data_IF_415650386104
#
_entry.id   IF_415650386104
#
_cell.length_a   1.000
_cell.length_b   1.000
_cell.length_c   1.000
_cell.angle_alpha   90.00
_cell.angle_beta   90.00
_cell.angle_gamma   90.00
#
_symmetry.space_group_name_H-M   'P 1'
#
loop_
_entity.id
_entity.type
_entity.pdbx_description
1 polymer ?
#
# COMPACT_ATOMS: atom_id res chain seq x y z
N UNK A 1 -13.57 1.85 -14.43
CA UNK A 1 -13.84 0.85 -14.45
C UNK A 1 -13.35 -0.54 -14.86
N UNK A 2 -13.66 -1.96 -14.41
CA UNK A 2 -12.89 -3.10 -15.48
C UNK A 2 -14.54 -3.15 -16.06
N UNK A 3 -14.46 -3.97 -17.27
CA UNK A 3 -15.44 -4.58 -17.96
C UNK A 3 -15.78 -5.56 -17.44
N UNK A 4 -17.15 -5.89 -17.45
CA UNK A 4 -17.32 -7.53 -16.80
C UNK A 4 -18.21 -8.19 -18.00
N UNK A 5 -17.55 -8.37 -19.07
CA UNK A 5 -18.32 -9.10 -20.18
C UNK A 5 -19.36 -10.43 -19.62
N UNK A 6 -20.45 -10.49 -20.06
CA UNK A 6 -21.93 -10.92 -19.93
C UNK A 6 -22.75 -11.87 -21.49
N UNK A 7 -22.58 -13.17 -21.67
CA UNK A 7 -22.87 -13.32 -22.82
C UNK A 7 -24.23 -13.98 -22.61
N UNK A 8 -24.85 -13.62 -24.48
CA UNK A 8 -26.25 -14.71 -24.11
C UNK A 8 -26.52 -16.08 -23.58
N UNK A 9 -27.31 -16.50 -22.54
CA UNK A 9 -27.07 -17.72 -22.30
C UNK A 9 -26.43 -17.82 -20.47
N UNK A 10 -25.65 -17.00 -20.14
CA UNK A 10 -25.32 -16.57 -19.15
C UNK A 10 -26.58 -16.56 -17.62
N UNK A 11 -26.36 -17.32 -16.79
CA UNK A 11 -27.34 -17.11 -15.54
C UNK A 11 -26.81 -16.28 -14.64
N UNK A 12 -28.01 -16.04 -13.93
CA UNK A 12 -27.25 -14.59 -12.70
C UNK A 12 -26.50 -15.29 -11.89
N UNK A 13 -25.78 -16.46 -11.52
CA UNK A 13 -25.19 -17.31 -11.03
C UNK A 13 -23.63 -17.20 -11.75
N UNK A 14 -23.46 -16.92 -13.14
CA UNK A 14 -22.50 -17.20 -13.88
C UNK A 14 -21.84 -15.59 -13.87
N UNK A 15 -23.30 -14.36 -13.47
CA UNK A 15 -22.82 -12.75 -13.66
C UNK A 15 -22.11 -12.65 -12.28
N UNK A 16 -22.79 -12.89 -11.59
CA UNK A 16 -22.17 -13.49 -9.80
C UNK A 16 -20.40 -13.97 -9.61
N UNK A 17 -20.09 -14.85 -10.40
CA UNK A 17 -19.14 -15.24 -10.69
C UNK A 17 -17.96 -14.63 -11.57
N UNK A 18 -18.36 -13.82 -12.60
CA UNK A 18 -17.67 -13.23 -13.28
C UNK A 18 -17.26 -11.80 -12.67
N UNK A 19 -18.14 -11.65 -11.77
CA UNK A 19 -18.08 -10.26 -10.85
C UNK A 19 -17.03 -10.43 -9.79
N UNK A 20 -17.07 -11.35 -9.27
CA UNK A 20 -16.39 -11.99 -8.06
C UNK A 20 -15.27 -12.39 -8.57
N UNK A 21 -15.22 -12.95 -9.72
CA UNK A 21 -13.62 -13.20 -9.96
C UNK A 21 -13.00 -11.99 -10.88
N UNK A 22 -13.40 -10.96 -10.69
CA UNK A 22 -12.84 -9.77 -11.61
C UNK A 22 -12.12 -8.70 -10.38
N UNK A 23 -11.18 -7.94 -10.60
CA UNK A 23 -10.59 -7.23 -9.88
C UNK A 23 -10.88 -6.17 -8.78
N UNK A 24 -12.03 -5.93 -9.29
CA UNK A 24 -12.88 -5.41 -8.46
C UNK A 24 -12.83 -5.31 -6.64
N UNK A 25 -12.78 -4.28 -6.04
CA UNK A 25 -13.05 -4.38 -5.17
C UNK A 25 -14.59 -4.71 -4.33
N UNK A 26 -15.18 -5.42 -5.37
CA UNK A 26 -16.81 -5.75 -4.86
C UNK A 26 -16.86 -7.22 -5.06
N UNK A 27 -17.55 -7.61 -4.23
CA UNK A 27 -18.37 -8.66 -3.66
C UNK A 27 -20.08 -8.77 -4.74
N UNK A 28 -20.24 -9.78 -5.22
CA UNK A 28 -21.70 -9.90 -5.81
C UNK A 28 -22.14 -10.99 -5.30
N UNK A 29 -23.05 -11.47 -4.83
CA UNK A 29 -23.75 -12.33 -4.42
C UNK A 29 -25.50 -12.26 -4.09
N UNK A 30 -25.96 -13.26 -4.25
CA UNK A 30 -27.65 -13.73 -4.40
C UNK A 30 -28.33 -13.39 -3.43
N UNK A 31 -29.69 -12.57 -3.35
CA UNK A 31 -30.54 -13.07 -1.92
C UNK A 31 -30.99 -13.12 -2.61
N UNK A 32 -31.92 -14.42 -2.01
CA UNK A 32 -33.34 -15.03 -2.60
C UNK A 32 -32.93 -15.70 -3.63
N UNK A 33 -34.26 -15.95 -4.51
CA UNK A 33 -33.84 -16.36 -6.26
C UNK A 33 -33.80 -15.57 -7.18
N UNK A 34 -33.88 -14.15 -7.62
CA UNK A 34 -34.13 -13.50 -7.70
C UNK A 34 -33.21 -12.16 -7.82
N UNK A 35 -32.54 -11.80 -6.55
CA UNK A 35 -31.95 -10.34 -6.33
C UNK A 35 -30.44 -10.65 -5.93
N UNK A 36 -29.72 -10.07 -6.52
CA UNK A 36 -28.31 -9.27 -6.74
C UNK A 36 -28.13 -8.46 -5.84
N UNK A 37 -27.22 -8.88 -4.61
CA UNK A 37 -26.54 -7.93 -3.55
C UNK A 37 -25.04 -7.71 -4.39
N UNK A 38 -24.79 -6.36 -4.28
CA UNK A 38 -23.08 -6.05 -4.65
C UNK A 38 -23.20 -5.39 -3.32
N UNK A 39 -22.01 -5.75 -2.92
CA UNK A 39 -21.25 -5.08 -1.58
C UNK A 39 -19.69 -4.72 -1.76
N UNK A 40 -19.46 -3.69 -1.22
CA UNK A 40 -18.22 -3.14 -1.69
C UNK A 40 -17.13 -4.26 -0.67
N UNK A 41 -15.96 -4.24 -0.57
CA UNK A 41 -14.87 -4.74 0.09
C UNK A 41 -14.73 -3.76 0.85
N UNK A 42 -14.20 -2.76 0.36
CA UNK A 42 -13.20 -1.63 0.54
C UNK A 42 -14.46 -0.22 0.10
N UNK A 43 -14.57 0.68 1.13
CA UNK A 43 -15.26 1.73 0.94
C UNK A 43 -14.97 2.63 -0.30
N UNK A 44 -15.91 2.41 -1.09
CA UNK A 44 -15.99 3.44 -2.41
C UNK A 44 -17.30 3.48 -3.01
N UNK A 45 -17.84 4.39 -4.05
CA UNK A 45 -18.54 4.20 -4.44
C UNK A 45 -18.84 3.76 -5.88
N UNK A 46 -19.81 2.57 -5.80
CA UNK A 46 -20.01 1.72 -7.55
C UNK A 46 -20.91 2.43 -8.33
N UNK A 47 -20.15 2.26 -8.99
CA UNK A 47 -20.50 3.14 -10.28
C UNK A 47 -20.14 1.88 -11.53
N UNK A 48 -21.60 1.72 -11.80
CA UNK A 48 -21.91 0.78 -12.76
C UNK A 48 -22.76 1.47 -14.36
N UNK A 49 -22.44 0.86 -15.39
CA UNK A 49 -22.50 1.34 -16.52
C UNK A 49 -22.45 0.67 -17.91
N UNK A 50 -23.71 0.15 -18.15
CA UNK A 50 -23.61 -0.56 -19.66
C UNK A 50 -23.00 -0.07 -20.84
N UNK A 51 -22.05 -0.80 -21.21
CA UNK A 51 -20.61 -0.76 -22.23
C UNK A 51 -21.84 -0.80 -23.34
N UNK A 52 -21.47 0.25 -24.52
CA UNK A 52 -22.22 0.05 -25.84
C UNK A 52 -23.59 -0.55 -26.18
N UNK A 53 -24.11 -1.04 -26.73
CA UNK A 53 -25.59 -1.61 -26.79
C UNK A 53 -26.19 -2.53 -25.88
N UNK A 54 -25.15 -2.79 -25.17
CA UNK A 54 -25.61 -3.37 -23.81
C UNK A 54 -26.87 -2.94 -22.65
N UNK A 55 -27.71 -3.81 -23.02
CA UNK A 55 -28.87 -3.32 -21.54
C UNK A 55 -29.09 -4.26 -20.50
N UNK A 56 -27.74 -5.03 -20.05
CA UNK A 56 -27.81 -6.35 -18.81
C UNK A 56 -27.96 -5.17 -17.66
N UNK A 57 -27.40 -4.12 -17.14
CA UNK A 57 -27.23 -3.54 -16.03
C UNK A 57 -29.60 -3.09 -16.21
N UNK A 58 -30.06 -2.49 -16.82
CA UNK A 58 -31.28 -2.22 -17.50
C UNK A 58 -31.92 -3.08 -17.02
N UNK A 59 -32.05 -4.33 -17.68
CA UNK A 59 -32.76 -5.73 -17.78
C UNK A 59 -33.10 -6.21 -16.30
N UNK A 60 -31.94 -6.08 -15.82
CA UNK A 60 -31.24 -6.49 -13.88
C UNK A 60 -32.46 -6.09 -13.51
N UNK A 61 -32.66 -4.31 -13.55
CA UNK A 61 -33.37 -3.41 -12.84
C UNK A 61 -32.49 -2.78 -11.62
N UNK A 62 -31.04 -3.01 -12.28
CA UNK A 62 -29.95 -2.06 -11.68
C UNK A 62 -29.95 -0.94 -11.56
N UNK A 63 -30.20 -0.43 -12.76
CA UNK A 63 -29.93 0.50 -13.45
C UNK A 63 -31.53 1.02 -13.83
N UNK A 64 -31.47 3.15 -14.02
CA UNK A 64 -32.38 3.64 -14.33
C UNK A 64 -32.48 3.88 -15.43
N UNK A 65 -33.04 3.59 -16.78
CA UNK A 65 -32.94 4.30 -18.30
C UNK A 65 -33.21 5.30 -18.33
N UNK A 66 -33.79 5.80 -17.65
CA UNK A 66 -34.10 7.55 -17.71
C UNK A 66 -33.27 8.71 -17.06
N UNK A 67 -31.68 8.05 -16.19
CA UNK A 67 -31.17 8.82 -15.36
C UNK A 67 -29.69 8.24 -16.00
N UNK A 68 -29.38 8.40 -16.94
CA UNK A 68 -28.12 7.87 -17.81
C UNK A 68 -27.48 8.79 -17.14
N UNK A 69 -25.89 8.46 -16.84
CA UNK A 69 -24.20 8.90 -17.03
C UNK A 69 -24.29 9.80 -15.17
N UNK A 70 -25.18 9.09 -14.15
CA UNK A 70 -24.86 9.75 -12.79
C UNK A 70 -24.26 8.60 -12.16
N UNK A 71 -23.31 8.59 -11.24
CA UNK A 71 -22.55 7.46 -10.26
C UNK A 71 -23.81 7.49 -9.19
N UNK A 72 -25.26 7.51 -9.41
CA UNK A 72 -26.59 7.38 -8.56
C UNK A 72 -27.48 7.31 -9.47
N UNK A 73 -27.36 6.60 -10.91
CA UNK A 73 -28.64 6.60 -11.47
C UNK A 73 -28.69 5.05 -11.34
N UNK A 74 -29.20 4.82 -9.59
CA UNK A 74 -29.88 3.41 -9.74
C UNK A 74 -31.28 3.26 -10.01
N UNK A 75 -31.63 1.90 -10.97
CA UNK A 75 -33.32 1.82 -10.79
C UNK A 75 -34.17 2.15 -9.04
N UNK A 76 -35.57 2.85 -9.45
CA UNK A 76 -36.27 2.67 -8.12
C UNK A 76 -36.84 2.11 -7.39
N UNK A 77 -36.59 0.73 -7.67
CA UNK A 77 -36.45 -0.72 -6.96
C UNK A 77 -35.03 -1.01 -6.62
N UNK A 78 -33.91 -0.83 -6.74
CA UNK A 78 -33.10 -0.86 -6.61
C UNK A 78 -32.97 -0.33 -4.83
N UNK A 79 -32.36 -1.27 -3.35
CA UNK A 79 -32.35 -0.79 -2.30
C UNK A 79 -30.65 -0.22 -2.52
N UNK A 80 -30.55 1.19 -1.92
CA UNK A 80 -28.85 1.34 -2.00
C UNK A 80 -28.73 1.12 -0.63
N UNK A 81 -28.13 0.88 0.20
CA UNK A 81 -27.44 0.92 1.64
C UNK A 81 -25.80 1.62 1.10
N UNK A 82 -24.93 1.82 2.29
CA UNK A 82 -23.82 1.82 2.38
C UNK A 82 -23.39 3.61 1.96
N UNK A 83 -24.24 4.73 2.16
CA UNK A 83 -23.69 6.30 1.82
C UNK A 83 -22.64 6.51 2.62
N UNK A 84 -21.70 7.97 1.51
CA UNK A 84 -20.72 8.53 2.32
C UNK A 84 -21.11 9.04 3.66
N UNK A 85 -20.27 9.06 4.61
CA UNK A 85 -20.59 10.04 6.05
C UNK A 85 -20.88 11.10 5.68
N UNK A 86 -20.68 11.67 4.60
CA UNK A 86 -21.56 13.06 4.05
C UNK A 86 -23.04 12.88 4.11
N UNK A 87 -22.99 11.77 3.03
CA UNK A 87 -24.59 11.92 2.36
C UNK A 87 -25.52 11.48 3.52
N UNK A 88 -25.04 10.54 4.67
CA UNK A 88 -25.49 10.11 5.77
C UNK A 88 -25.80 11.42 6.65
N UNK A 89 -25.04 12.81 6.68
CA UNK A 89 -24.96 13.68 7.71
C UNK A 89 -25.83 15.07 6.81
N UNK A 90 -26.18 14.66 5.76
CA UNK A 90 -26.90 15.58 5.02
C UNK A 90 -28.42 14.92 5.13
N UNK A 91 -28.73 13.53 4.82
CA UNK A 91 -29.68 13.01 5.26
C UNK A 91 -30.43 12.92 6.65
N UNK A 92 -29.53 12.83 7.43
CA UNK A 92 -29.79 13.58 9.22
C UNK A 92 -30.11 14.64 9.11
N UNK A 93 -29.45 15.66 8.65
CA UNK A 93 -29.71 17.45 8.65
C UNK A 93 -31.50 17.71 7.95
N UNK A 94 -31.67 16.84 6.51
CA UNK A 94 -32.82 16.74 6.36
C UNK A 94 -33.76 16.12 7.01
N UNK A 95 -33.96 15.05 7.51
CA UNK A 95 -35.04 14.47 8.20
C UNK A 95 -35.36 15.16 9.60
N UNK A 96 -33.89 15.88 10.42
CA UNK A 96 -33.92 16.83 11.77
C UNK A 96 -35.01 18.16 10.83
N UNK A 97 -35.00 18.20 9.90
CA UNK A 97 -35.60 19.70 9.49
C UNK A 97 -37.05 19.27 9.51
N UNK A 98 -37.09 18.08 8.84
CA UNK A 98 -38.75 17.57 8.44
C UNK A 98 -39.15 17.20 9.53
N UNK A 99 -38.23 16.89 10.69
CA UNK A 99 -39.08 16.34 11.89
C UNK A 99 -39.63 14.88 11.62
N UNK A 100 -39.16 14.44 11.16
CA UNK A 100 -39.22 12.72 10.64
C UNK A 100 -38.46 11.99 12.07
N UNK A 101 -39.12 11.79 12.98
CA UNK A 101 -38.68 11.00 14.18
C UNK A 101 -38.62 9.42 13.95
N UNK A 102 -39.16 9.02 13.26
CA UNK A 102 -38.73 7.43 13.30
C UNK A 102 -37.85 7.12 11.69
N UNK A 103 -37.46 8.17 11.29
CA UNK A 103 -36.02 8.05 10.55
C UNK A 103 -34.82 8.31 10.93
N UNK A 104 -35.02 9.51 12.07
CA UNK A 104 -34.01 9.80 12.47
C UNK A 104 -33.90 8.78 14.06
N UNK A 105 -34.42 8.21 14.77
CA UNK A 105 -34.07 6.73 15.69
C UNK A 105 -33.96 5.63 14.76
N UNK A 106 -34.64 5.63 14.07
CA UNK A 106 -33.89 4.22 13.24
C UNK A 106 -33.29 4.05 12.47
N UNK A 107 -32.93 4.70 11.12
CA UNK A 107 -31.92 4.57 10.09
C UNK A 107 -31.02 5.13 9.86
N UNK A 108 -31.17 6.82 10.47
CA UNK A 108 -30.61 7.68 10.69
C UNK A 108 -28.91 7.76 11.72
N UNK A 109 -29.24 7.04 12.44
CA UNK A 109 -28.56 6.43 13.86
C UNK A 109 -27.39 5.81 13.41
N UNK A 110 -28.63 3.94 12.51
CA UNK A 110 -27.64 3.52 11.90
C UNK A 110 -26.73 3.84 11.15
N UNK A 111 -26.94 4.28 10.76
CA UNK A 111 -26.07 4.82 9.33
C UNK A 111 -24.92 5.85 10.01
N UNK A 112 -24.98 6.50 11.24
CA UNK A 112 -23.66 7.08 11.68
C UNK A 112 -22.81 6.05 12.38
N UNK A 113 -23.98 5.46 13.13
CA UNK A 113 -22.99 3.93 13.95
C UNK A 113 -21.71 3.39 12.59
N UNK A 114 -22.78 3.35 11.54
CA UNK A 114 -21.83 1.93 10.45
C UNK A 114 -20.46 3.32 10.00
N UNK A 115 -20.71 4.49 9.30
CA UNK A 115 -20.04 5.39 9.01
C UNK A 115 -18.85 5.58 10.61
N UNK A 116 -18.83 5.81 11.66
CA UNK A 116 -18.56 5.60 12.76
C UNK A 116 -17.42 4.35 12.85
N UNK A 117 -17.92 3.14 12.68
CA UNK A 117 -17.37 2.09 12.79
C UNK A 117 -16.23 1.96 11.50
N UNK A 118 -16.87 2.72 9.83
CA UNK A 118 -15.33 2.41 8.82
C UNK A 118 -14.60 3.63 9.53
N UNK A 119 -14.47 4.88 9.76
CA UNK A 119 -13.38 5.78 9.97
C UNK A 119 -12.85 4.49 11.35
N UNK A 120 -13.29 4.51 11.89
CA UNK A 120 -12.43 3.51 13.32
C UNK A 120 -11.70 2.55 12.44
N UNK A 121 -11.96 1.45 12.11
CA UNK A 121 -11.64 0.63 11.07
C UNK A 121 -10.07 1.17 10.26
N UNK A 122 -10.22 2.59 9.42
CA UNK A 122 -9.45 2.85 8.69
C UNK A 122 -8.28 3.47 9.58
N UNK A 123 -8.94 4.05 11.22
CA UNK A 123 -7.57 4.73 11.84
C UNK A 123 -6.87 3.74 12.28
N UNK A 124 -7.45 2.33 12.80
CA UNK A 124 -7.16 1.57 13.11
C UNK A 124 -6.02 1.04 12.44
N UNK A 125 -6.13 0.46 11.04
CA UNK A 125 -5.14 0.21 10.31
C UNK A 125 -4.15 1.15 9.84
N UNK A 126 -4.26 2.23 10.02
CA UNK A 126 -3.46 3.74 9.90
C UNK A 126 -2.71 3.35 11.47
N UNK A 127 -2.82 3.09 12.50
CA UNK A 127 -1.59 3.28 13.90
C UNK A 127 -1.67 1.66 13.86
N UNK A 128 -1.58 0.78 13.42
CA UNK A 128 -1.07 -0.86 12.87
C UNK A 128 0.57 -0.65 11.88
N UNK A 129 -0.25 0.35 11.01
CA UNK A 129 0.84 0.86 9.65
C UNK A 129 1.98 1.66 10.85
N UNK A 130 1.78 2.94 11.82
CA UNK A 130 2.60 3.17 12.29
C UNK A 130 3.22 2.79 13.72
N UNK A 131 2.86 1.58 14.14
CA UNK A 131 3.45 0.99 15.13
C UNK A 131 4.25 0.07 14.58
N UNK A 132 4.13 -0.83 13.28
CA UNK A 132 4.97 -1.24 12.08
C UNK A 132 6.24 -0.37 11.78
N UNK A 133 5.87 0.46 11.38
CA UNK A 133 7.01 1.44 11.18
C UNK A 133 7.96 2.15 12.04
N UNK A 134 7.34 2.59 13.55
CA UNK A 134 8.22 2.55 14.29
C UNK A 134 9.15 1.68 14.81
N UNK A 135 8.57 0.05 14.67
CA UNK A 135 9.69 -0.86 14.78
C UNK A 135 10.86 -1.13 13.99
N UNK A 136 10.33 -1.17 12.67
CA UNK A 136 11.28 -0.81 11.79
C UNK A 136 12.23 0.14 11.75
N UNK A 137 11.71 1.15 12.38
CA UNK A 137 12.98 2.32 12.63
C UNK A 137 13.56 2.17 13.69
N UNK A 138 13.25 1.66 14.92
CA UNK A 138 14.52 0.82 15.95
C UNK A 138 15.38 0.01 15.64
N UNK A 139 15.07 -1.12 14.75
CA UNK A 139 15.32 -2.31 14.14
C UNK A 139 16.29 -1.31 13.53
N UNK A 140 16.42 -0.57 12.25
CA UNK A 140 17.24 0.02 11.75
C UNK A 140 18.15 0.79 12.28
N UNK A 141 17.94 1.41 13.07
CA UNK A 141 18.98 2.42 14.17
C UNK A 141 19.77 1.35 14.91
N UNK A 142 19.46 -0.10 15.08
CA UNK A 142 20.20 -1.12 15.64
C UNK A 142 21.22 -1.66 14.88
N UNK A 143 20.90 -1.83 13.50
CA UNK A 143 21.36 -2.28 12.26
C UNK A 143 22.48 -1.64 11.68
N UNK A 144 22.49 -0.12 11.72
CA UNK A 144 23.14 1.11 11.81
C UNK A 144 24.28 0.88 12.23
N UNK A 145 23.72 0.55 14.01
CA UNK A 145 24.87 0.65 15.01
C UNK A 145 25.53 -0.65 14.57
N UNK A 146 25.40 -2.22 14.35
CA UNK A 146 26.00 -3.10 14.29
C UNK A 146 26.90 -3.15 13.11
N UNK A 147 26.59 -2.71 12.23
CA UNK A 147 27.33 -2.03 10.41
C UNK A 147 27.86 -0.94 10.77
N UNK A 148 27.81 0.04 11.73
CA UNK A 148 29.14 0.78 12.50
C UNK A 148 30.47 -0.12 13.04
N UNK A 149 30.19 -1.00 13.87
CA UNK A 149 30.88 -1.47 14.61
C UNK A 149 31.36 -2.73 13.79
N UNK A 150 30.80 -3.52 12.88
CA UNK A 150 31.09 -4.50 11.81
C UNK A 150 32.10 -3.49 10.54
N UNK A 151 32.36 -2.14 10.54
CA UNK A 151 32.80 -1.43 9.47
C UNK A 151 34.33 -0.97 10.47
N UNK A 152 33.90 -0.41 11.70
CA UNK A 152 35.20 -0.34 12.64
C UNK A 152 35.83 -1.63 12.77
N UNK A 153 35.56 -2.71 13.02
CA UNK A 153 36.52 -4.01 13.35
C UNK A 153 37.21 -4.60 12.10
N UNK A 154 36.63 -4.05 10.69
CA UNK A 154 37.34 -4.53 9.89
C UNK A 154 38.34 -3.78 8.86
N UNK A 155 37.94 -2.20 9.13
CA UNK A 155 38.45 -0.77 8.38
C UNK A 155 39.21 -0.34 9.59
N UNK A 156 39.15 -0.93 11.21
CA UNK A 156 39.47 -0.09 11.90
C UNK A 156 41.08 -0.78 11.86
N UNK A 157 41.89 0.21 11.76
CA UNK A 157 43.76 0.41 12.52
C UNK A 157 43.92 -0.15 13.83
N UNK A 158 44.67 -0.56 14.05
CA UNK A 158 45.20 -0.41 15.43
C UNK A 158 46.23 0.68 15.51
N UNK A 159 46.24 2.03 15.48
CA UNK A 159 46.89 2.54 15.31
C UNK A 159 48.93 2.74 16.11
N UNK A 160 48.73 2.19 17.30
CA UNK A 160 50.17 1.88 17.86
C UNK A 160 50.33 1.03 17.07
N UNK A 161 49.93 -0.45 16.83
CA UNK A 161 50.48 -1.60 15.70
C UNK A 161 51.11 -0.94 14.43
N UNK A 162 50.08 -0.13 13.59
CA UNK A 162 50.22 0.21 12.53
C UNK A 162 51.81 1.48 12.39
N UNK A 163 51.87 2.57 13.49
CA UNK A 163 53.00 3.06 13.22
C UNK A 163 53.85 2.45 13.56
N UNK A 164 53.68 1.08 14.38
CA UNK A 164 55.10 0.79 14.33
C UNK A 164 55.56 -0.25 13.67
N UNK A 165 54.65 -1.02 12.93
CA UNK A 165 54.98 -1.48 11.49
C UNK A 165 55.57 -0.51 10.51
N UNK A 166 54.69 1.01 10.44
CA UNK A 166 55.06 1.96 9.35
C UNK A 166 56.75 2.32 9.43
N UNK A 167 57.16 2.30 11.05
CA UNK A 167 58.64 2.42 11.17
C UNK A 167 59.10 1.71 10.95
N UNK A 168 59.29 0.83 11.34
CA UNK A 168 60.04 -0.88 10.84
C UNK A 168 60.29 -0.58 9.48
N UNK A 169 59.25 -0.70 8.95
CA UNK A 169 59.31 -0.48 7.06
C UNK A 169 60.04 0.76 6.85
N UNK A 170 59.96 1.62 7.53
CA UNK A 170 60.72 2.91 7.32
C UNK A 170 62.09 2.78 7.19
N UNK A 171 62.33 2.12 8.21
CA UNK A 171 63.91 2.13 9.09
C UNK A 171 64.75 0.84 8.01
N UNK A 172 63.79 -0.22 7.69
CA UNK A 172 64.33 -1.00 6.86
C UNK A 172 64.52 -0.54 5.72
N UNK A 173 63.65 0.04 4.31
CA UNK A 173 63.61 0.42 3.87
C UNK A 173 65.06 1.99 3.96
N UNK A 174 65.48 2.36 4.85
CA UNK A 174 66.41 3.47 4.62
C UNK A 174 67.97 2.65 4.46
N UNK A 175 67.85 1.51 5.62
CA UNK A 175 69.00 0.69 5.79
C UNK A 175 69.04 -0.17 4.30
N UNK A 176 68.00 -0.55 3.51
CA UNK A 176 68.16 -0.70 2.04
C UNK A 176 68.58 0.05 0.89
N UNK A 177 68.62 1.27 1.33
CA UNK A 177 69.16 2.21 0.14
C UNK A 177 70.35 2.69 0.86
N UNK A 178 70.87 2.19 2.20
CA UNK A 178 72.31 2.52 2.40
C UNK A 178 73.31 1.84 2.27
N UNK A 179 72.71 -0.16 1.84
CA UNK A 179 73.42 -0.74 1.79
C UNK A 179 73.42 -0.72 -0.07
N UNK A 180 72.72 -0.86 -0.75
CA UNK A 180 72.38 -0.01 -2.26
C UNK A 180 73.36 0.73 -2.38
N UNK A 181 73.50 1.67 -2.15
CA UNK A 181 74.24 3.18 -2.26
C UNK A 181 75.89 2.64 -1.81
N UNK A 182 76.32 1.84 -0.92
CA UNK A 182 77.37 1.42 -0.55
C UNK A 182 77.81 -0.20 -1.06
N UNK A 183 77.01 -0.83 -2.06
CA UNK A 183 77.21 -1.76 -3.12
C UNK A 183 77.49 -1.08 -4.58
N UNK A 184 76.53 0.14 -4.54
CA UNK A 184 76.42 0.88 -6.08
C UNK A 184 78.27 2.20 -5.93
N UNK A 185 78.57 1.71 -5.23
CA UNK A 185 79.68 2.66 -4.94
C UNK A 185 80.94 1.85 -5.75
N UNK A 186 81.64 2.08 -6.59
CA UNK A 186 82.44 1.33 -8.26
C UNK A 186 83.96 1.33 -7.04
N UNK A 187 84.45 0.56 -6.49
CA UNK A 187 85.59 0.08 -6.69
C UNK A 187 86.32 -0.11 -7.71
N UNK A 188 85.95 1.25 -8.90
CA UNK A 188 86.88 1.42 -9.90
C UNK A 188 88.45 0.54 -9.87
N UNK A 189 88.94 0.38 -8.83
CA UNK A 189 90.22 0.08 -8.10
C UNK A 189 90.15 -1.28 -8.42
N UNK A 190 89.11 -2.63 -8.80
CA UNK A 190 89.59 -3.56 -8.38
C UNK A 190 88.92 -4.23 -10.01
N UNK A 191 88.60 -3.41 -11.17
CA UNK A 191 88.78 -3.88 -12.37
C UNK A 191 89.98 -3.33 -12.94
N UNK A 192 91.07 -3.02 -12.43
CA UNK A 192 92.50 -2.58 -13.07
C UNK A 192 93.53 -3.87 -12.56
N UNK A 193 93.30 -4.79 -12.27
CA UNK A 193 94.49 -5.93 -12.11
C UNK A 193 94.30 -6.96 -13.07
#
# INVERSE_FOLDING_TARGET
>A
GVEVRISAGDTLDDVIDKINNSPLELKASKLGDDTISLVTTVPHQIWMEDVGEGTVLKDLGLLDASKSNSPTAYADTATVTGQSIFDVLIQLKSDLTSKDQEKISGRDLQNIDLALENILRHRSVTGAKMNRLEEHTKRIEVDKGYMTELLANNEGIDFPETIMNMKWLQTVHEYALSVGSKVIRPTLMDFLR
#
